data_IF_340320281242
#
_entry.id   IF_340320281242
#
_cell.length_a   1.000
_cell.length_b   1.000
_cell.length_c   1.000
_cell.angle_alpha   90.00
_cell.angle_beta   90.00
_cell.angle_gamma   90.00
#
_symmetry.space_group_name_H-M   'P 1'
#
loop_
_entity.id
_entity.type
_entity.pdbx_description
1 polymer ?
#
# COMPACT_ATOMS: atom_id res chain seq x y z
N UNK A 1 17.40 6.30 10.47
CA UNK A 1 18.16 4.93 11.50
C UNK A 1 17.36 4.72 11.81
N UNK A 2 16.09 3.90 13.04
CA UNK A 2 14.79 3.72 13.74
C UNK A 2 14.10 3.72 12.61
N UNK A 3 13.32 2.47 12.08
CA UNK A 3 12.87 1.64 12.37
C UNK A 3 12.79 0.67 13.79
N UNK A 4 11.46 0.58 13.83
CA UNK A 4 10.79 -0.04 14.58
C UNK A 4 9.66 -1.41 13.93
N UNK A 5 10.51 -2.52 14.58
CA UNK A 5 10.37 -3.81 13.93
C UNK A 5 8.94 -4.82 13.88
N UNK A 6 8.41 -5.00 12.93
CA UNK A 6 7.61 -6.20 13.19
C UNK A 6 7.41 -7.19 14.45
N UNK A 7 6.12 -7.71 14.53
CA UNK A 7 5.58 -7.88 16.16
C UNK A 7 6.75 -9.81 16.02
N UNK A 8 6.54 -9.30 17.35
CA UNK A 8 7.46 -11.25 17.78
C UNK A 8 5.95 -11.78 19.12
N UNK A 9 5.53 -12.64 18.30
CA UNK A 9 4.75 -13.83 19.40
C UNK A 9 4.16 -13.35 20.51
N UNK A 10 2.84 -14.17 21.02
CA UNK A 10 2.28 -14.17 21.96
C UNK A 10 2.99 -14.41 23.19
N UNK A 11 3.52 -13.59 24.50
CA UNK A 11 3.41 -14.15 25.82
C UNK A 11 4.53 -13.15 26.73
N UNK A 12 4.58 -11.89 26.03
CA UNK A 12 5.86 -10.98 26.58
C UNK A 12 5.13 -9.65 26.75
N UNK A 13 4.27 -8.59 27.18
CA UNK A 13 3.96 -7.49 27.32
C UNK A 13 5.72 -6.75 26.96
N UNK A 14 5.57 -5.90 25.97
CA UNK A 14 6.15 -5.04 26.09
C UNK A 14 5.83 -3.91 26.33
N UNK A 15 6.03 -2.90 27.68
CA UNK A 15 6.07 -2.19 27.88
C UNK A 15 6.23 -0.93 26.76
N UNK A 16 5.71 0.13 26.71
CA UNK A 16 6.19 1.01 26.52
C UNK A 16 5.33 2.45 27.08
N UNK A 17 6.16 2.87 28.48
CA UNK A 17 5.91 4.13 28.48
C UNK A 17 6.58 4.97 28.09
N UNK A 18 5.90 5.94 27.86
CA UNK A 18 6.42 7.07 27.41
C UNK A 18 5.55 8.16 27.02
N UNK A 19 5.17 8.96 27.80
CA UNK A 19 4.04 10.35 27.16
C UNK A 19 4.55 11.61 26.48
N UNK A 20 5.20 10.79 25.36
CA UNK A 20 5.61 11.71 24.58
C UNK A 20 5.83 10.92 22.77
N UNK A 21 5.26 10.18 22.35
CA UNK A 21 5.32 9.40 20.92
C UNK A 21 4.34 10.14 20.07
N UNK A 22 4.62 11.40 19.72
CA UNK A 22 4.24 12.10 18.62
C UNK A 22 4.46 10.81 17.49
N UNK A 23 3.78 9.90 16.53
CA UNK A 23 4.59 9.85 15.36
C UNK A 23 4.12 10.47 14.74
N UNK A 24 4.96 11.25 14.43
CA UNK A 24 4.59 12.02 13.03
C UNK A 24 5.49 11.90 12.22
N UNK A 25 5.25 12.16 10.93
CA UNK A 25 5.98 11.53 9.33
C UNK A 25 6.19 10.40 9.25
N UNK A 26 5.67 9.58 9.64
CA UNK A 26 6.39 8.09 9.34
C UNK A 26 5.36 7.31 7.90
N UNK A 27 6.03 6.62 6.95
CA UNK A 27 5.73 5.64 5.77
C UNK A 27 5.56 4.43 6.31
N UNK A 28 4.29 4.19 6.73
CA UNK A 28 3.83 2.59 7.22
C UNK A 28 3.79 2.01 6.52
N UNK A 29 4.37 0.93 6.05
CA UNK A 29 3.87 0.37 4.64
C UNK A 29 5.24 -1.25 5.30
N UNK A 30 4.59 -2.03 6.09
CA UNK A 30 4.93 -3.12 6.30
C UNK A 30 4.00 -3.87 6.10
N UNK A 31 3.78 -5.26 4.77
CA UNK A 31 3.26 -6.40 4.15
C UNK A 31 2.50 -6.96 5.14
N UNK A 32 2.64 -7.10 6.72
CA UNK A 32 1.97 -7.90 7.56
C UNK A 32 1.66 -7.27 9.17
N UNK A 33 1.98 -6.21 8.97
CA UNK A 33 1.65 -5.57 10.43
C UNK A 33 1.39 -4.38 10.32
N UNK A 34 0.45 -3.82 10.85
CA UNK A 34 -0.73 -2.46 11.15
C UNK A 34 -0.01 -2.01 12.04
N UNK A 35 -0.25 -0.58 12.67
CA UNK A 35 0.08 0.46 13.69
C UNK A 35 -0.75 -0.47 14.75
N UNK A 36 -0.13 -0.93 15.93
CA UNK A 36 -0.79 -1.72 16.65
C UNK A 36 -0.65 -1.07 18.35
N UNK A 37 -1.50 -0.49 19.13
CA UNK A 37 -1.99 0.16 19.97
C UNK A 37 -2.54 -0.52 20.96
N UNK A 38 -1.60 -1.16 22.39
CA UNK A 38 -2.52 -2.20 23.21
C UNK A 38 -2.62 -1.22 24.76
N UNK A 39 -3.27 -0.91 25.56
CA UNK A 39 -3.32 -0.38 26.84
C UNK A 39 -2.38 1.11 26.62
N UNK A 40 -2.63 1.90 26.00
CA UNK A 40 -1.96 3.50 25.58
C UNK A 40 -2.74 4.84 26.30
N UNK A 41 -2.18 5.25 26.81
CA UNK A 41 -3.19 6.35 27.01
C UNK A 41 -2.18 7.71 26.38
N UNK A 42 -2.80 8.67 25.83
CA UNK A 42 -2.34 9.96 25.40
C UNK A 42 -1.69 10.13 23.81
N UNK A 43 -1.97 9.31 23.15
CA UNK A 43 -0.96 8.67 21.77
C UNK A 43 -1.94 9.92 21.16
N UNK A 44 -0.56 10.49 20.06
CA UNK A 44 -1.04 11.17 18.78
C UNK A 44 -0.06 10.71 17.46
N UNK A 45 -1.22 10.29 16.31
CA UNK A 45 -0.58 10.19 15.43
C UNK A 45 -1.15 11.32 14.54
N UNK A 46 -0.54 11.68 13.67
CA UNK A 46 -0.23 12.54 13.02
C UNK A 46 0.72 12.78 11.98
N UNK A 47 -0.25 13.26 10.34
CA UNK A 47 0.71 13.16 9.46
C UNK A 47 1.16 11.66 8.94
N UNK A 48 0.97 10.99 8.78
CA UNK A 48 1.39 9.13 8.61
C UNK A 48 0.51 9.01 7.07
N UNK A 49 1.54 8.47 6.54
CA UNK A 49 0.97 7.38 5.33
C UNK A 49 0.68 6.06 5.23
N UNK A 50 0.22 5.37 5.71
CA UNK A 50 0.03 4.22 6.01
C UNK A 50 -0.96 3.16 5.12
N UNK A 51 -0.20 2.06 4.33
CA UNK A 51 -0.88 1.70 3.08
C UNK A 51 -0.30 0.66 2.56
N UNK A 52 -0.91 -0.41 2.16
CA UNK A 52 -0.81 -1.55 1.81
C UNK A 52 -0.37 -2.52 2.89
N UNK A 53 -0.55 -2.56 4.11
CA UNK A 53 -0.90 -3.71 5.52
C UNK A 53 -1.64 -4.12 5.33
N UNK A 54 -1.82 -5.66 6.14
CA UNK A 54 -2.30 -6.89 6.28
C UNK A 54 -2.54 -7.01 7.52
N UNK A 55 -3.93 -7.05 8.31
CA UNK A 55 -3.82 -7.41 9.94
C UNK A 55 -5.02 -8.54 9.76
N UNK A 56 -5.28 -8.53 11.28
CA UNK A 56 -6.43 -9.56 11.68
C UNK A 56 -7.76 -8.70 11.77
N UNK A 57 -7.74 -7.53 12.52
CA UNK A 57 -8.45 -6.79 13.06
C UNK A 57 -8.54 -5.07 12.49
N UNK A 58 -7.61 -4.66 12.30
CA UNK A 58 -7.67 -3.34 11.42
C UNK A 58 -5.85 -3.59 10.77
N UNK A 59 -6.13 -3.41 9.42
CA UNK A 59 -4.80 -3.08 8.49
C UNK A 59 -3.98 -1.96 8.75
N UNK A 60 -4.50 -1.29 8.70
CA UNK A 60 -3.75 0.12 8.71
C UNK A 60 -3.20 0.60 10.57
N UNK A 61 -4.68 0.52 11.33
CA UNK A 61 -4.01 0.72 12.57
C UNK A 61 -5.07 0.14 13.53
N UNK A 62 -4.72 -0.20 14.50
CA UNK A 62 -5.45 -1.50 15.35
C UNK A 62 -5.33 -0.76 16.87
N UNK A 63 -6.12 -0.53 17.56
CA UNK A 63 -6.14 -0.29 18.83
C UNK A 63 -7.09 -0.86 19.89
N UNK A 64 -6.51 -1.01 20.59
CA UNK A 64 -7.18 -1.55 22.27
C UNK A 64 -6.83 -1.13 23.44
N UNK A 65 -7.86 -0.81 24.12
CA UNK A 65 -7.85 -0.23 25.66
C UNK A 65 -7.64 1.09 25.50
N UNK A 66 -6.43 1.99 24.14
CA UNK A 66 -6.09 3.22 24.44
C UNK A 66 -6.94 3.81 23.89
N UNK A 67 -6.39 5.10 24.60
CA UNK A 67 -7.00 6.36 24.22
C UNK A 67 -5.83 7.21 23.34
N UNK A 68 -6.29 7.31 22.29
CA UNK A 68 -5.58 8.08 20.91
C UNK A 68 -6.39 8.70 20.00
N UNK A 69 -5.72 9.71 19.46
CA UNK A 69 -6.11 10.73 18.62
C UNK A 69 -5.31 10.76 17.13
N UNK A 70 -6.16 10.06 16.16
CA UNK A 70 -4.91 10.46 14.87
C UNK A 70 -5.83 11.67 14.23
N UNK A 71 -4.76 12.36 13.49
CA UNK A 71 -5.39 13.52 12.53
C UNK A 71 -4.38 13.22 11.28
N UNK A 72 -4.95 13.76 10.32
CA UNK A 72 -3.94 14.30 8.91
C UNK A 72 -3.09 12.98 8.47
N UNK A 73 -3.62 12.00 8.52
CA UNK A 73 -3.23 10.63 8.29
C UNK A 73 -4.03 10.38 6.78
N UNK A 74 -3.36 9.19 6.31
CA UNK A 74 -3.45 8.14 5.16
C UNK A 74 -3.67 6.77 5.38
N UNK A 75 -4.91 6.47 5.61
CA UNK A 75 -5.40 4.89 5.59
C UNK A 75 -5.89 4.21 4.40
N UNK A 76 -4.99 4.02 3.36
CA UNK A 76 -6.02 3.63 2.58
C UNK A 76 -4.92 1.98 1.75
N UNK A 77 -5.91 0.83 1.22
CA UNK A 77 -5.14 -0.15 0.61
C UNK A 77 -4.90 -1.08 1.73
N UNK A 78 -5.43 -1.03 3.28
CA UNK A 78 -4.59 -1.73 3.97
C UNK A 78 -5.87 -3.01 3.97
N UNK A 79 -5.33 -3.99 4.37
CA UNK A 79 -6.32 -5.50 4.42
C UNK A 79 -6.17 -6.17 6.18
N UNK A 80 -7.86 -6.16 6.33
CA UNK A 80 -8.22 -7.02 7.66
C UNK A 80 -8.47 -8.20 7.41
N UNK A 81 -8.27 -9.37 7.57
CA UNK A 81 -8.82 -10.69 7.47
C UNK A 81 -10.82 -10.73 8.01
N UNK A 82 -10.74 -10.28 9.11
CA UNK A 82 -12.23 -10.18 9.89
C UNK A 82 -12.49 -8.66 10.40
N UNK A 83 -13.96 -8.46 10.43
CA UNK A 83 -14.43 -7.13 10.95
C UNK A 83 -13.59 -5.49 10.69
N UNK A 84 -14.43 -4.88 11.02
CA UNK A 84 -13.70 -3.51 10.77
C UNK A 84 -13.91 -2.96 9.47
N UNK A 85 -12.90 -1.98 8.99
CA UNK A 85 -13.48 -0.99 7.41
C UNK A 85 -12.06 -1.52 6.98
N UNK A 86 -11.45 -2.10 7.26
CA UNK A 86 -10.24 -2.91 6.62
C UNK A 86 -8.61 -1.63 7.11
N UNK A 87 -9.00 -0.91 7.17
CA UNK A 87 -8.22 0.42 7.09
C UNK A 87 -7.91 0.68 8.91
N UNK A 88 -9.08 0.65 9.85
CA UNK A 88 -8.99 0.79 11.22
C UNK A 88 -9.83 0.31 12.05
N UNK A 89 -9.35 -0.24 13.12
CA UNK A 89 -9.84 -1.47 14.65
C UNK A 89 -9.67 -0.78 15.95
N UNK A 90 -10.64 -0.40 16.12
CA UNK A 90 -11.07 -0.27 17.74
C UNK A 90 -11.66 -1.00 18.97
N UNK A 91 -10.91 -1.51 19.84
CA UNK A 91 -11.84 -2.38 20.39
C UNK A 91 -11.33 -1.93 22.01
N UNK A 92 -12.43 -1.17 22.44
CA UNK A 92 -12.58 -0.36 24.08
C UNK A 92 -11.07 1.05 24.00
N UNK A 93 -11.36 1.43 24.74
CA UNK A 93 -10.20 2.85 25.46
C UNK A 93 -11.24 4.10 24.34
N UNK A 94 -10.76 5.07 24.47
CA UNK A 94 -11.01 6.18 22.91
C UNK A 94 -10.52 6.83 21.97
N UNK A 95 -10.90 6.01 20.74
CA UNK A 95 -10.06 6.53 19.26
C UNK A 95 -10.95 7.55 18.83
N UNK A 96 -10.57 8.99 18.90
CA UNK A 96 -10.47 10.18 17.90
C UNK A 96 -10.03 9.84 16.70
N UNK A 97 -10.76 10.22 15.56
CA UNK A 97 -10.26 10.17 14.07
C UNK A 97 -10.52 11.39 13.28
N UNK A 98 -9.76 12.10 13.04
CA UNK A 98 -10.54 13.53 12.51
C UNK A 98 -9.40 14.07 11.40
N UNK A 99 -9.95 14.54 10.56
CA UNK A 99 -9.16 15.18 9.40
C UNK A 99 -8.07 13.96 8.48
N UNK A 100 -8.48 12.83 8.85
CA UNK A 100 -7.56 11.90 7.63
C UNK A 100 -8.20 11.58 6.74
N UNK A 101 -7.94 10.78 5.88
CA UNK A 101 -7.71 10.24 4.84
C UNK A 101 -8.59 8.45 5.13
N UNK A 102 -9.42 7.88 5.25
CA UNK A 102 -9.95 6.77 5.71
C UNK A 102 -10.53 5.42 4.65
N UNK A 103 -10.03 4.86 3.72
CA UNK A 103 -10.44 3.71 2.96
C UNK A 103 -11.80 3.27 3.40
N UNK A 104 -12.84 3.40 2.52
CA UNK A 104 -14.32 2.61 2.73
C UNK A 104 -14.79 3.96 4.58
N UNK A 105 -14.19 5.03 4.77
CA UNK A 105 -14.75 5.76 5.69
C UNK A 105 -14.47 5.43 7.04
N UNK A 106 -14.30 6.42 8.11
CA UNK A 106 -14.56 6.01 9.42
C UNK A 106 -15.20 7.91 10.16
N UNK A 107 -15.62 7.37 11.12
CA UNK A 107 -16.75 8.19 11.61
C UNK A 107 -16.35 9.44 12.48
N UNK A 108 -16.24 11.41 12.34
CA UNK A 108 -15.16 12.06 12.39
C UNK A 108 -15.42 12.94 11.93
N UNK A 109 -14.80 14.69 12.02
CA UNK A 109 -14.97 15.71 11.55
C UNK A 109 -13.73 15.62 10.58
N UNK A 110 -14.04 16.17 9.44
CA UNK A 110 -12.96 16.29 8.17
C UNK A 110 -12.08 15.00 7.43
N UNK A 111 -12.99 13.97 7.90
CA UNK A 111 -12.61 12.50 7.37
C UNK A 111 -13.17 12.55 5.65
N UNK A 112 -11.81 12.28 5.08
CA UNK A 112 -12.58 12.19 3.71
C UNK A 112 -12.19 10.26 3.54
N UNK A 113 -13.42 10.04 2.43
CA UNK A 113 -13.24 8.69 2.15
C UNK A 113 -13.01 8.52 0.40
N UNK A 114 -11.69 8.90 -0.45
CA UNK A 114 -11.39 8.86 -1.63
C UNK A 114 -10.04 7.91 -2.00
N UNK A 115 -10.17 7.86 -3.32
CA UNK A 115 -8.88 7.67 -3.64
C UNK A 115 -7.40 8.57 -3.53
N UNK A 116 -6.23 8.62 -2.54
CA UNK A 116 -5.28 9.47 -2.28
C UNK A 116 -4.79 10.38 -3.90
N UNK A 117 -5.15 9.64 -4.89
CA UNK A 117 -4.13 9.39 -6.13
C UNK A 117 -2.47 9.97 -6.07
N UNK A 118 -2.18 9.08 -5.66
CA UNK A 118 -0.56 8.79 -5.58
C UNK A 118 -0.06 8.84 -7.32
N UNK A 119 0.94 10.16 -7.01
CA UNK A 119 2.04 9.87 -8.60
C UNK A 119 2.44 8.34 -8.80
N UNK A 120 3.27 7.71 -7.65
CA UNK A 120 3.66 6.63 -8.25
C UNK A 120 4.27 6.02 -7.00
N UNK A 121 5.00 4.83 -6.74
CA UNK A 121 5.40 3.93 -5.86
C UNK A 121 5.63 4.84 -4.26
N UNK A 122 6.40 6.07 -4.55
CA UNK A 122 7.16 6.51 -3.76
C UNK A 122 5.88 7.41 -2.45
N UNK A 123 4.66 6.79 -2.80
CA UNK A 123 3.71 7.77 -2.11
C UNK A 123 3.26 9.06 -2.12
N UNK A 124 3.99 9.74 -2.93
CA UNK A 124 3.56 11.26 -3.18
C UNK A 124 2.25 11.17 -4.05
N UNK A 125 1.59 12.52 -3.12
CA UNK A 125 0.37 13.02 -4.10
C UNK A 125 0.62 13.34 -5.48
N UNK A 126 -0.41 13.25 -6.04
CA UNK A 126 -0.23 13.51 -7.86
C UNK A 126 -0.89 15.34 -7.70
N UNK A 127 -0.50 16.25 -8.41
CA UNK A 127 -0.72 17.37 -8.67
C UNK A 127 -2.68 17.17 -7.90
N UNK A 128 -3.35 16.14 -8.84
CA UNK A 128 -4.98 16.35 -8.67
C UNK A 128 -5.25 15.86 -7.73
N UNK A 129 -4.55 15.20 -6.58
CA UNK A 129 -4.71 14.01 -5.54
C UNK A 129 -6.00 15.81 -4.46
N UNK A 130 -6.82 14.80 -3.90
CA UNK A 130 -7.84 16.20 -3.05
C UNK A 130 -7.38 15.80 -1.75
N UNK A 131 -6.40 15.00 -1.65
CA UNK A 131 -5.55 15.25 -0.40
C UNK A 131 -4.82 16.65 -0.11
N UNK A 132 -4.36 17.10 -1.41
CA UNK A 132 -3.59 18.44 -0.98
C UNK A 132 -4.22 19.32 -0.55
N UNK A 133 -3.93 19.84 0.87
CA UNK A 133 -4.49 20.91 1.71
C UNK A 133 -5.64 20.70 2.41
N UNK A 134 -5.73 19.09 2.65
CA UNK A 134 -7.30 18.62 2.78
C UNK A 134 -7.23 18.38 4.69
N UNK A 135 -5.62 18.91 5.02
CA UNK A 135 -5.28 18.56 6.68
C UNK A 135 -5.65 19.58 7.53
N UNK A 136 -5.65 19.68 9.00
CA UNK A 136 -5.67 20.37 9.58
C UNK A 136 -4.43 21.12 10.10
N UNK A 137 -3.94 21.84 10.23
CA UNK A 137 -2.66 22.40 10.95
C UNK A 137 -2.95 22.81 13.03
N UNK A 138 -4.20 22.96 13.25
CA UNK A 138 -4.73 22.27 14.55
C UNK A 138 -5.49 21.67 14.65
N UNK A 139 -5.94 20.69 16.07
CA UNK A 139 -7.20 20.17 16.59
C UNK A 139 -7.11 19.75 17.89
N UNK A 140 -8.11 20.13 18.38
CA UNK A 140 -8.72 20.70 19.76
C UNK A 140 -9.31 19.39 20.50
N UNK A 141 -8.39 18.95 21.46
CA UNK A 141 -9.15 17.29 21.91
C UNK A 141 -8.68 17.60 23.53
N UNK A 142 -9.96 17.36 24.32
CA UNK A 142 -9.46 17.47 25.61
C UNK A 142 -8.92 18.87 26.12
N UNK A 143 -9.57 19.59 25.69
CA UNK A 143 -8.96 21.16 26.19
C UNK A 143 -7.41 21.32 26.06
N UNK A 144 -6.68 20.93 24.91
CA UNK A 144 -5.53 20.84 24.63
C UNK A 144 -5.04 21.11 23.19
N UNK A 145 -4.04 21.68 22.65
CA UNK A 145 -4.63 21.50 21.01
C UNK A 145 -3.22 21.13 20.38
N UNK A 146 -3.56 19.87 19.30
CA UNK A 146 -2.75 19.33 18.46
C UNK A 146 -2.50 20.09 16.89
N UNK A 147 -0.64 20.33 17.11
CA UNK A 147 -0.47 20.91 16.26
C UNK A 147 0.28 19.77 15.23
N UNK A 148 -0.01 20.42 13.25
CA UNK A 148 0.77 19.67 12.54
C UNK A 148 2.00 19.91 12.76
N UNK A 149 3.03 19.11 12.26
CA UNK A 149 4.30 19.11 12.13
C UNK A 149 4.97 19.82 11.32
N UNK A 150 5.97 20.83 11.76
CA UNK A 150 6.55 21.91 10.98
C UNK A 150 6.85 21.19 9.55
N UNK A 151 7.50 20.04 9.58
CA UNK A 151 8.32 19.77 8.25
C UNK A 151 7.98 18.23 7.94
N UNK A 152 7.80 18.01 7.17
CA UNK A 152 7.12 16.41 6.20
C UNK A 152 8.03 15.29 6.46
N UNK A 153 8.17 14.52 5.91
CA UNK A 153 9.11 13.19 5.97
C UNK A 153 10.09 13.49 5.22
N UNK A 154 10.57 14.20 4.19
CA UNK A 154 11.41 14.93 3.36
C UNK A 154 12.02 15.96 4.05
N UNK A 155 11.68 16.63 5.15
CA UNK A 155 11.92 17.64 5.60
C UNK A 155 11.63 19.28 4.59
N UNK A 156 10.67 18.71 3.60
CA UNK A 156 10.37 19.90 3.64
C UNK A 156 9.07 21.05 4.84
N UNK A 157 8.80 22.25 4.81
CA UNK A 157 7.96 22.55 5.40
C UNK A 157 6.98 22.77 5.00
N UNK A 158 5.84 22.83 5.90
CA UNK A 158 4.79 22.68 6.14
C UNK A 158 3.59 23.67 6.97
N UNK A 159 2.85 23.93 6.67
CA UNK A 159 1.93 23.72 4.98
C UNK A 159 2.99 24.45 3.87
N UNK A 160 2.98 23.99 2.59
CA UNK A 160 3.48 24.29 1.78
C UNK A 160 2.32 24.48 0.36
N UNK A 161 2.00 25.58 -0.23
CA UNK A 161 2.82 27.06 0.65
C UNK A 161 2.51 27.60 1.12
N UNK A 162 3.34 28.37 2.15
CA UNK A 162 2.60 28.98 3.25
C UNK A 162 1.68 29.72 3.24
N UNK A 163 1.04 29.04 4.28
CA UNK A 163 -0.55 30.14 4.73
C UNK A 163 -1.63 28.87 4.11
N UNK A 164 -1.45 27.81 3.35
CA UNK A 164 -2.47 26.72 3.08
C UNK A 164 -2.55 26.43 4.59
N UNK A 165 -3.40 24.80 4.16
CA UNK A 165 -3.76 24.15 5.00
C UNK A 165 -2.57 22.99 4.44
N UNK A 166 -2.29 22.27 5.79
CA UNK A 166 -1.08 21.39 5.34
C UNK A 166 -2.03 20.15 4.55
N UNK A 167 -1.36 19.16 3.91
CA UNK A 167 -1.66 17.87 3.38
C UNK A 167 -1.67 16.70 4.04
N UNK A 168 -2.81 15.90 4.08
CA UNK A 168 -2.87 14.56 4.38
C UNK A 168 -1.41 13.38 4.07
N UNK A 169 -0.90 12.78 5.07
CA UNK A 169 -0.24 11.87 4.85
C UNK A 169 1.01 12.83 5.47
N UNK A 170 2.46 11.67 5.00
CA UNK A 170 3.78 11.67 5.26
C UNK A 170 4.65 12.76 4.43
N UNK A 171 3.85 13.18 2.98
CA UNK A 171 4.97 14.55 2.48
C UNK A 171 3.90 16.20 2.60
N UNK A 172 4.24 16.75 2.03
CA UNK A 172 3.75 17.48 1.58
C UNK A 172 4.04 18.26 -0.16
N UNK A 173 3.19 18.58 -0.63
CA UNK A 173 3.12 19.00 -1.53
C UNK A 173 3.38 20.61 -2.04
N UNK A 174 3.83 21.03 -3.15
CA UNK A 174 4.05 22.46 -3.63
C UNK A 174 2.42 23.13 -3.53
N UNK A 175 1.75 22.69 -3.73
CA UNK A 175 0.29 23.19 -4.35
C UNK A 175 -0.29 23.42 -2.96
N UNK A 176 -1.19 24.45 -2.58
CA UNK A 176 -2.04 24.57 -1.95
C UNK A 176 -3.33 23.93 -1.77
N UNK A 177 -4.18 23.69 -3.12
CA UNK A 177 -5.25 22.95 -3.09
C UNK A 177 -4.88 22.44 -4.69
N UNK A 178 -5.86 21.17 -4.79
CA UNK A 178 -5.82 20.29 -5.62
C UNK A 178 -5.97 20.97 -7.28
N UNK A 179 -4.66 20.66 -8.73
CA UNK A 179 -4.90 20.75 -9.98
C UNK A 179 -5.90 20.81 -10.42
N UNK A 180 -6.80 21.50 -10.72
CA UNK A 180 -8.16 21.24 -11.68
C UNK A 180 -7.78 20.38 -12.58
N UNK A 181 -8.62 19.21 -12.81
CA UNK A 181 -8.61 18.24 -13.90
C UNK A 181 -9.31 18.86 -14.96
N UNK A 182 -8.47 19.81 -15.90
CA UNK A 182 -8.36 19.95 -16.85
C UNK A 182 -8.93 18.99 -17.85
N UNK A 183 -9.81 19.35 -18.55
CA UNK A 183 -10.45 17.90 -19.32
C UNK A 183 -10.01 17.57 -20.72
N UNK A 184 -8.70 17.87 -20.69
CA UNK A 184 -7.58 17.36 -22.01
C UNK A 184 -6.78 17.31 -21.30
N UNK A 185 -6.46 15.77 -20.43
CA UNK A 185 -5.71 15.54 -20.52
C UNK A 185 -5.29 13.50 -20.79
N UNK A 186 -4.47 13.92 -21.54
CA UNK A 186 -3.97 13.02 -22.85
C UNK A 186 -3.53 11.36 -21.66
N UNK A 187 -4.57 11.05 -21.38
CA UNK A 187 -4.46 9.37 -21.10
C UNK A 187 -2.95 9.06 -20.34
N UNK A 188 -2.49 9.98 -19.63
CA UNK A 188 -1.60 9.97 -18.31
C UNK A 188 -2.18 8.83 -17.36
N UNK A 189 -1.96 7.35 -17.48
CA UNK A 189 -2.02 6.77 -16.57
C UNK A 189 -2.04 6.89 -15.52
N UNK A 190 -3.06 8.30 -14.69
CA UNK A 190 -2.72 7.80 -13.11
C UNK A 190 -2.88 6.09 -12.97
N UNK A 191 -1.83 5.49 -12.96
CA UNK A 191 -1.79 4.37 -12.47
C UNK A 191 -2.19 3.86 -10.88
N UNK A 192 -3.78 3.99 -10.82
CA UNK A 192 -4.08 3.33 -9.66
C UNK A 192 -3.49 1.78 -9.41
N UNK A 193 -2.77 2.74 -7.91
CA UNK A 193 -1.87 1.31 -7.63
C UNK A 193 -2.73 -0.29 -7.39
N UNK A 194 -2.66 -1.23 -8.02
CA UNK A 194 -3.17 -2.11 -7.72
C UNK A 194 -3.75 -3.12 -6.13
N UNK A 195 -5.16 -2.80 -6.00
CA UNK A 195 -5.24 -3.42 -4.42
C UNK A 195 -4.76 -4.67 -4.29
N UNK A 196 -5.34 -5.61 -5.03
CA UNK A 196 -4.64 -7.08 -5.62
C UNK A 196 -3.63 -7.56 -5.90
N UNK A 197 -3.13 -8.48 -6.03
CA UNK A 197 -1.84 -9.28 -6.24
C UNK A 197 -2.96 -10.29 -7.69
N UNK A 198 -2.42 -10.59 -8.51
CA UNK A 198 -3.34 -11.29 -9.71
C UNK A 198 -2.52 -11.74 -10.40
N UNK A 199 -2.76 -12.53 -10.94
CA UNK A 199 -2.06 -13.21 -12.52
C UNK A 199 -2.95 -13.48 -13.14
N UNK A 200 -3.28 -12.81 -14.35
CA UNK A 200 -4.33 -12.47 -15.79
C UNK A 200 -4.07 -13.95 -16.54
N UNK A 201 -4.83 -14.52 -16.71
CA UNK A 201 -5.41 -15.45 -18.34
C UNK A 201 -3.97 -14.72 -19.68
N UNK A 202 -3.44 -14.89 -19.49
CA UNK A 202 -2.52 -14.91 -20.95
C UNK A 202 -3.42 -14.73 -21.88
N UNK A 203 -3.12 -13.85 -23.04
CA UNK A 203 -3.49 -13.07 -24.42
C UNK A 203 -3.14 -12.80 -25.62
N UNK A 204 -3.09 -13.53 -26.76
CA UNK A 204 -3.80 -14.55 -26.79
C UNK A 204 -3.97 -15.71 -25.80
N UNK A 205 -5.55 -16.88 -26.06
CA UNK A 205 -5.10 -18.06 -25.53
C UNK A 205 -6.47 -18.87 -26.18
N UNK A 206 -6.57 -19.45 -26.84
CA UNK A 206 -5.00 -20.34 -27.65
C UNK A 206 -4.19 -19.05 -28.78
N UNK A 207 -2.72 -18.93 -28.36
CA UNK A 207 -1.83 -18.32 -28.95
C UNK A 207 -0.88 -19.24 -30.11
N UNK A 208 -0.28 -18.22 -30.60
CA UNK A 208 0.66 -18.60 -32.19
C UNK A 208 1.43 -17.21 -32.26
N UNK A 209 2.65 -17.55 -32.92
CA UNK A 209 3.49 -18.24 -31.26
C UNK A 209 3.60 -17.26 -29.76
N UNK A 210 3.47 -15.99 -29.95
CA UNK A 210 3.77 -15.40 -28.93
C UNK A 210 2.62 -15.08 -28.02
N UNK A 211 2.32 -14.98 -26.84
CA UNK A 211 1.41 -14.57 -25.74
C UNK A 211 2.11 -13.62 -24.74
N UNK A 212 1.14 -12.55 -24.31
CA UNK A 212 1.26 -11.60 -23.19
C UNK A 212 0.87 -12.19 -21.80
N UNK A 213 1.66 -12.60 -20.58
CA UNK A 213 1.43 -12.80 -19.64
C UNK A 213 0.89 -11.12 -18.71
N UNK A 214 -0.07 -11.00 -18.14
CA UNK A 214 0.15 -9.94 -17.05
C UNK A 214 -0.45 -10.40 -15.94
N UNK A 215 -0.02 -9.62 -14.61
CA UNK A 215 0.01 -9.28 -13.80
C UNK A 215 -0.15 -8.09 -12.88
N UNK A 216 -0.05 -8.08 -11.66
CA UNK A 216 0.40 -6.79 -10.29
C UNK A 216 1.12 -7.58 -9.27
N UNK A 217 1.56 -6.22 -8.58
CA UNK A 217 2.27 -6.35 -7.78
C UNK A 217 1.64 -5.18 -6.53
N UNK A 218 1.39 -5.35 -5.11
CA UNK A 218 0.61 -4.29 -4.23
C UNK A 218 1.89 -3.62 -3.52
N UNK A 219 2.94 -4.18 -3.71
CA UNK A 219 3.96 -3.86 -3.24
C UNK A 219 5.38 -3.95 -3.98
N UNK A 220 6.20 -3.49 -4.00
CA UNK A 220 7.93 -3.83 -4.24
C UNK A 220 8.01 -5.12 -3.61
N UNK A 221 8.64 -6.15 -4.94
CA UNK A 221 8.48 -7.40 -4.49
C UNK A 221 9.78 -8.33 -5.53
N UNK A 222 10.37 -9.17 -5.12
CA UNK A 222 11.12 -10.13 -6.18
C UNK A 222 9.95 -11.44 -6.50
N UNK A 223 9.83 -10.61 -7.87
CA UNK A 223 9.14 -12.04 -8.44
C UNK A 223 9.66 -12.90 -9.65
N UNK A 224 8.93 -14.04 -9.28
CA UNK A 224 9.44 -15.69 -10.07
C UNK A 224 8.49 -16.08 -11.21
N UNK A 225 8.40 -15.29 -12.31
CA UNK A 225 7.55 -15.91 -13.52
C UNK A 225 7.98 -17.15 -14.04
N UNK A 226 7.36 -17.86 -13.82
CA UNK A 226 8.03 -19.66 -14.49
C UNK A 226 6.69 -20.45 -15.54
N UNK A 227 7.12 -20.82 -16.36
CA UNK A 227 7.02 -21.92 -17.63
C UNK A 227 7.26 -22.95 -17.17
N UNK A 228 5.59 -24.12 -17.25
CA UNK A 228 6.15 -25.24 -17.18
C UNK A 228 5.49 -26.05 -17.95
N UNK A 229 5.60 -26.97 -18.27
CA UNK A 229 5.13 -28.13 -19.23
C UNK A 229 3.60 -29.05 -18.30
N UNK A 230 2.79 -29.74 -19.37
CA UNK A 230 1.83 -30.08 -18.49
C UNK A 230 2.54 -31.33 -17.28
N UNK A 231 3.60 -31.56 -17.74
CA UNK A 231 3.84 -33.06 -17.11
C UNK A 231 4.90 -32.09 -15.66
N UNK A 232 4.70 -30.93 -15.59
CA UNK A 232 5.20 -29.76 -14.60
C UNK A 232 6.76 -30.13 -14.98
N UNK A 233 7.09 -30.12 -16.16
CA UNK A 233 8.97 -29.69 -16.33
C UNK A 233 9.02 -28.29 -16.77
N UNK A 234 9.84 -27.59 -15.93
CA UNK A 234 10.72 -26.56 -16.35
C UNK A 234 10.70 -26.38 -17.89
N UNK A 235 10.31 -25.23 -17.98
CA UNK A 235 10.15 -24.61 -19.59
C UNK A 235 10.60 -23.49 -19.74
N UNK A 236 10.77 -22.55 -18.72
CA UNK A 236 11.23 -21.10 -19.37
C UNK A 236 10.91 -20.14 -17.93
N UNK A 237 11.75 -19.62 -17.86
CA UNK A 237 12.14 -18.48 -16.41
C UNK A 237 11.61 -17.46 -17.26
N UNK A 238 10.73 -16.24 -17.46
CA UNK A 238 10.43 -15.07 -17.67
C UNK A 238 10.78 -14.22 -17.23
N UNK A 239 10.28 -14.35 -15.54
CA UNK A 239 11.22 -13.24 -14.88
C UNK A 239 11.61 -13.88 -13.62
N UNK A 240 12.76 -13.25 -12.90
CA UNK A 240 13.49 -13.59 -11.65
C UNK A 240 14.21 -12.33 -11.22
N UNK A 241 13.57 -11.49 -10.72
CA UNK A 241 13.94 -9.98 -10.37
C UNK A 241 13.55 -9.43 -9.30
N UNK A 242 13.56 -8.40 -8.39
CA UNK A 242 12.86 -7.10 -7.95
C UNK A 242 12.34 -6.43 -8.76
N UNK A 243 10.71 -6.48 -8.69
CA UNK A 243 9.88 -5.34 -9.30
C UNK A 243 9.00 -4.26 -8.57
N UNK A 244 8.86 -3.27 -8.96
CA UNK A 244 8.52 -2.19 -8.31
C UNK A 244 6.55 -2.86 -8.08
N UNK A 245 6.10 -2.23 -7.25
CA UNK A 245 4.22 -2.05 -7.35
C UNK A 245 4.02 -1.50 -8.60
N UNK A 246 2.86 -2.22 -9.27
CA UNK A 246 1.91 -1.75 -10.11
C UNK A 246 1.78 -3.12 -10.78
N UNK A 247 1.29 -2.66 -12.26
CA UNK A 247 0.94 -3.89 -13.27
C UNK A 247 2.20 -3.95 -14.64
N UNK A 248 2.60 -5.22 -14.62
CA UNK A 248 3.16 -6.02 -15.13
C UNK A 248 2.94 -6.69 -16.58
N UNK A 249 4.18 -6.74 -17.35
CA UNK A 249 3.47 -7.92 -18.73
C UNK A 249 4.79 -8.20 -18.90
N UNK A 250 4.76 -9.63 -19.72
CA UNK A 250 5.75 -10.34 -19.87
C UNK A 250 5.19 -11.08 -21.46
N UNK A 251 6.32 -11.16 -22.54
CA UNK A 251 5.87 -11.52 -23.62
C UNK A 251 6.52 -12.90 -23.48
N UNK A 252 6.08 -13.76 -23.64
CA UNK A 252 6.43 -15.14 -23.72
C UNK A 252 6.39 -15.80 -25.38
N UNK A 253 7.21 -15.48 -25.82
CA UNK A 253 7.05 -16.16 -27.93
C UNK A 253 7.50 -18.05 -28.12
N UNK A 254 7.06 -18.83 -27.03
CA UNK A 254 7.04 -20.33 -27.28
C UNK A 254 8.60 -20.58 -27.65
N UNK A 255 9.67 -20.38 -26.10
CA UNK A 255 11.18 -20.60 -26.63
C UNK A 255 11.12 -21.29 -24.54
N UNK A 256 11.91 -22.67 -24.79
CA UNK A 256 12.49 -22.55 -23.45
C UNK A 256 13.70 -21.60 -23.37
N UNK A 257 14.61 -21.91 -22.08
CA UNK A 257 15.66 -21.20 -21.63
C UNK A 257 16.53 -21.20 -22.48
N UNK A 258 16.83 -21.78 -23.34
CA UNK A 258 18.05 -22.14 -24.43
C UNK A 258 17.06 -21.91 -25.46
N UNK A 259 16.43 -20.84 -25.61
CA UNK A 259 15.95 -19.95 -27.08
C UNK A 259 15.28 -21.07 -27.99
N UNK A 260 14.90 -22.23 -27.69
CA UNK A 260 14.27 -23.15 -28.60
C UNK A 260 12.88 -23.43 -28.92
N UNK A 261 12.02 -23.67 -29.92
CA UNK A 261 11.20 -23.52 -29.52
C UNK A 261 10.23 -24.49 -29.31
N UNK A 262 9.20 -24.52 -29.00
CA UNK A 262 8.26 -25.47 -27.90
C UNK A 262 7.29 -26.31 -28.71
N UNK A 263 6.87 -27.28 -28.60
CA UNK A 263 5.84 -27.90 -29.47
C UNK A 263 4.43 -27.72 -28.93
N UNK A 264 3.59 -27.50 -29.88
CA UNK A 264 2.06 -26.99 -29.36
C UNK A 264 1.85 -28.45 -28.68
N UNK A 265 0.83 -27.41 -27.72
CA UNK A 265 0.43 -27.97 -26.16
C UNK A 265 -0.09 -27.52 -25.16
N UNK A 266 -0.72 -28.03 -24.16
CA UNK A 266 -0.81 -27.17 -23.00
C UNK A 266 0.68 -27.01 -22.39
N UNK A 267 0.26 -25.88 -21.43
CA UNK A 267 1.72 -25.29 -20.29
C UNK A 267 1.12 -24.68 -19.63
N UNK A 268 1.65 -24.56 -18.04
CA UNK A 268 1.22 -23.91 -16.84
C UNK A 268 2.14 -23.05 -17.13
N UNK A 269 1.96 -21.76 -16.05
CA UNK A 269 2.63 -20.52 -15.86
C UNK A 269 2.29 -20.50 -14.35
N UNK A 270 3.30 -20.20 -13.83
CA UNK A 270 3.15 -20.00 -11.95
C UNK A 270 4.02 -18.34 -12.07
N UNK A 271 3.00 -17.40 -11.15
CA UNK A 271 3.56 -16.46 -10.44
C UNK A 271 3.97 -16.72 -9.13
N UNK A 272 5.24 -16.51 -8.76
CA UNK A 272 5.68 -16.43 -7.20
C UNK A 272 6.23 -14.98 -7.04
N UNK A 273 5.80 -14.33 -5.71
CA UNK A 273 6.30 -13.13 -4.96
C UNK A 273 6.37 -13.77 -3.79
N UNK A 274 7.86 -13.28 -4.02
CA UNK A 274 9.10 -13.72 -2.78
C UNK A 274 8.96 -12.61 -1.39
N UNK A 275 9.04 -13.32 -0.14
CA UNK A 275 8.96 -12.14 1.26
C UNK A 275 10.43 -11.69 1.07
N UNK A 276 10.47 -10.15 0.84
CA UNK A 276 11.72 -9.49 0.90
C UNK A 276 12.73 -9.90 2.37
N UNK A 277 12.14 -10.23 2.80
CA UNK A 277 13.20 -10.44 4.57
C UNK A 277 13.41 -11.80 4.48
N UNK A 278 12.50 -12.91 4.29
CA UNK A 278 12.90 -14.31 4.44
C UNK A 278 13.16 -14.97 3.32
N UNK A 279 12.83 -14.49 2.09
CA UNK A 279 12.70 -15.28 0.39
C UNK A 279 12.15 -16.67 0.22
N UNK A 280 10.64 -16.35 1.28
CA UNK A 280 10.22 -17.23 1.27
C UNK A 280 9.10 -16.86 0.51
N UNK A 281 7.98 -17.81 -0.52
CA UNK A 281 7.02 -17.51 -1.03
C UNK A 281 5.67 -16.62 -0.18
N UNK A 282 5.30 -15.16 -0.34
CA UNK A 282 4.57 -14.66 0.22
C UNK A 282 3.14 -15.09 -0.33
N UNK A 283 2.99 -14.96 -1.65
CA UNK A 283 2.11 -15.58 -3.01
C UNK A 283 2.02 -16.04 -4.19
N UNK A 284 1.59 -16.90 -4.16
CA UNK A 284 1.27 -17.78 -6.12
C UNK A 284 0.52 -17.67 -6.62
N UNK A 285 0.56 -18.06 -8.06
CA UNK A 285 -0.84 -18.04 -8.47
C UNK A 285 -0.41 -18.69 -9.77
N UNK A 286 -1.36 -19.59 -10.33
CA UNK A 286 -0.69 -20.46 -11.52
C UNK A 286 -2.34 -21.10 -12.30
N UNK A 287 -1.88 -20.49 -13.59
CA UNK A 287 -2.79 -20.69 -15.14
C UNK A 287 -2.30 -21.02 -16.17
N UNK A 288 -3.43 -22.08 -17.22
CA UNK A 288 -2.93 -22.68 -17.90
C UNK A 288 -3.33 -22.18 -19.26
N UNK A 289 -2.50 -22.46 -20.34
CA UNK A 289 -2.22 -21.72 -21.31
C UNK A 289 -1.70 -22.61 -22.81
N UNK A 290 -2.46 -22.36 -23.80
CA UNK A 290 -2.55 -22.99 -24.92
C UNK A 290 -1.92 -22.40 -25.93
N UNK A 291 -1.13 -23.28 -26.44
CA UNK A 291 -0.04 -23.05 -28.15
C UNK A 291 -0.39 -24.23 -29.03
N UNK A 292 -1.08 -23.32 -30.16
CA UNK A 292 -1.23 -24.06 -31.41
C UNK A 292 -0.24 -23.75 -32.56
N UNK A 293 0.43 -24.54 -33.52
CA UNK A 293 1.36 -24.27 -34.16
C UNK A 293 0.35 -24.43 -35.26
#
# INVERSE_FOLDING_TARGET
>A
IGVFKAPPQAGSALEMDYCDAATAREIVHQPSAPLSLLDVDGLFIVNNTVCFNAGTYGGGLYTILANTVAINNIFYANKASSQGNGQIYNEGGNLTVAYNLVQHGWEGEGNINIDPHFADSTLHLSDSSACIGAGTSAFSYGGRELFCPEYDCMNNLRPNPAGSNPDLGAFEHELANPAPIDTIDTFTSAQSLPLDFFLQQNFPNPFNPATTIKYSLTQPSRVVLTIFSLTGRHVRTLVDEKQSVGVHACLWDASDDHGAKVSSGIYLYRLQVLDSELGREAWSDERKMVLLK
#
